data_IF_735599611087
#
_entry.id   IF_735599611087
#
_cell.length_a   1.000
_cell.length_b   1.000
_cell.length_c   1.000
_cell.angle_alpha   90.00
_cell.angle_beta   90.00
_cell.angle_gamma   90.00
#
_symmetry.space_group_name_H-M   'P 1'
#
loop_
_entity.id
_entity.type
_entity.pdbx_description
1 polymer ?
#
# COMPACT_ATOMS: atom_id res chain seq x y z
N UNK A 1 -9.63 -30.70 29.10
CA UNK A 1 -9.12 -29.03 28.85
C UNK A 1 -7.72 -28.89 29.54
N UNK A 2 -6.44 -28.32 29.30
CA UNK A 2 -5.48 -27.89 29.87
C UNK A 2 -5.52 -26.92 30.79
N UNK A 3 -5.69 -27.01 32.38
CA UNK A 3 -5.56 -26.08 33.61
C UNK A 3 -4.75 -24.66 32.85
N UNK A 4 -5.01 -23.80 33.02
CA UNK A 4 -4.57 -22.68 32.91
C UNK A 4 -3.56 -22.37 34.54
N UNK A 5 -2.19 -22.46 34.03
CA UNK A 5 -1.38 -22.21 35.33
C UNK A 5 -1.18 -21.00 35.69
N UNK A 6 -1.27 -20.34 36.77
CA UNK A 6 -1.27 -18.99 37.20
C UNK A 6 0.12 -18.86 37.44
N UNK A 7 1.09 -17.93 36.66
CA UNK A 7 2.56 -17.69 36.34
C UNK A 7 2.71 -16.40 36.46
N UNK A 8 3.67 -15.98 37.49
CA UNK A 8 3.93 -14.97 37.87
C UNK A 8 4.13 -13.77 36.30
N UNK A 9 4.05 -12.75 36.65
CA UNK A 9 4.98 -11.46 35.89
C UNK A 9 6.26 -11.89 35.36
N UNK A 10 7.17 -12.43 36.48
CA UNK A 10 8.35 -12.66 35.99
C UNK A 10 8.91 -13.55 35.24
N UNK A 11 7.68 -14.60 35.62
CA UNK A 11 7.96 -15.80 35.46
C UNK A 11 7.46 -15.94 33.47
N UNK A 12 6.72 -15.30 33.41
CA UNK A 12 6.12 -14.74 31.65
C UNK A 12 7.04 -14.08 31.10
N UNK A 13 7.67 -12.97 31.58
CA UNK A 13 8.99 -12.58 31.12
C UNK A 13 10.34 -13.35 30.88
N UNK A 14 10.49 -14.28 31.53
CA UNK A 14 11.67 -15.06 31.43
C UNK A 14 11.41 -16.14 30.13
N UNK A 15 9.88 -16.62 29.74
CA UNK A 15 9.53 -17.10 29.04
C UNK A 15 8.76 -16.59 27.69
N UNK A 16 8.19 -15.56 27.43
CA UNK A 16 8.19 -14.72 26.76
C UNK A 16 9.57 -14.12 25.37
N UNK A 17 9.31 -14.68 24.07
CA UNK A 17 10.53 -14.20 23.45
C UNK A 17 9.63 -12.90 22.81
N UNK A 18 10.41 -12.41 23.37
CA UNK A 18 10.22 -10.77 22.50
C UNK A 18 10.65 -11.32 21.28
N UNK A 19 9.66 -11.15 20.45
CA UNK A 19 9.45 -11.22 18.85
C UNK A 19 10.17 -9.52 18.58
N UNK A 20 11.39 -10.40 17.58
CA UNK A 20 11.51 -8.66 16.94
C UNK A 20 11.06 -7.91 16.06
N UNK A 21 10.92 -6.96 16.12
CA UNK A 21 10.43 -5.63 15.02
C UNK A 21 9.98 -6.53 13.40
N UNK A 22 10.75 -7.96 13.32
CA UNK A 22 10.67 -8.12 11.67
C UNK A 22 10.14 -9.41 12.02
N UNK A 23 9.83 -10.28 12.81
CA UNK A 23 8.87 -11.00 13.32
C UNK A 23 7.30 -10.35 13.28
N UNK A 24 7.23 -9.76 14.18
CA UNK A 24 6.57 -8.63 14.04
C UNK A 24 5.56 -8.29 12.70
N UNK A 25 6.14 -7.74 12.06
CA UNK A 25 6.04 -7.30 10.90
C UNK A 25 5.99 -8.55 9.66
N UNK A 26 6.49 -9.61 10.10
CA UNK A 26 5.83 -10.89 9.43
C UNK A 26 4.74 -11.74 10.18
N UNK A 27 4.48 -11.69 11.43
CA UNK A 27 3.16 -11.99 11.77
C UNK A 27 1.54 -11.19 12.14
N UNK A 28 2.19 -9.17 11.43
CA UNK A 28 1.25 -8.72 11.64
C UNK A 28 0.88 -8.29 10.38
N UNK A 29 1.50 -9.03 9.39
CA UNK A 29 1.73 -8.76 7.76
C UNK A 29 1.46 -6.99 7.10
N UNK A 30 2.13 -6.28 8.61
CA UNK A 30 1.99 -4.44 7.95
C UNK A 30 3.00 -3.93 8.47
N UNK A 31 3.33 -2.65 7.37
CA UNK A 31 4.32 -2.50 7.74
C UNK A 31 5.96 -2.24 7.45
N UNK A 32 5.93 -3.09 6.27
CA UNK A 32 7.23 -2.98 5.08
C UNK A 32 6.63 -1.38 4.50
N UNK A 33 7.35 -0.71 4.99
CA UNK A 33 7.43 1.19 4.72
C UNK A 33 7.17 1.33 2.62
N UNK A 34 8.47 0.45 2.35
CA UNK A 34 8.79 -0.01 0.90
C UNK A 34 7.30 -0.34 -0.40
N UNK A 35 6.77 -1.11 0.37
CA UNK A 35 5.68 -2.04 -0.11
C UNK A 35 4.27 -1.12 -0.72
N UNK A 36 3.65 -0.07 -0.24
CA UNK A 36 2.86 0.46 -0.24
C UNK A 36 2.17 0.68 -1.82
N UNK A 37 3.29 1.13 -2.65
CA UNK A 37 2.59 1.38 -4.41
C UNK A 37 2.60 -0.15 -5.11
N UNK A 38 3.73 -0.93 -4.22
CA UNK A 38 3.83 -2.14 -4.73
C UNK A 38 3.12 -3.24 -4.80
N UNK A 39 2.03 -3.31 -3.52
CA UNK A 39 0.78 -3.62 -3.25
C UNK A 39 -0.43 -3.48 -4.04
N UNK A 40 -0.31 -2.00 -4.50
CA UNK A 40 -1.76 -1.05 -5.54
C UNK A 40 -1.11 -1.50 -6.48
N UNK A 41 0.13 -1.91 -7.18
CA UNK A 41 0.51 -2.82 -8.37
C UNK A 41 0.00 -4.33 -8.47
N UNK A 42 0.68 -4.69 -7.51
CA UNK A 42 -0.34 -6.23 -7.06
C UNK A 42 -1.68 -6.34 -7.14
N UNK A 43 -2.10 -5.80 -6.13
CA UNK A 43 -3.57 -5.82 -6.43
C UNK A 43 -4.32 -5.49 -7.70
N UNK A 44 -4.27 -4.43 -8.45
CA UNK A 44 -4.72 -4.35 -9.60
C UNK A 44 -4.39 -5.32 -10.87
N UNK A 45 -3.41 -5.65 -10.55
CA UNK A 45 -2.68 -6.71 -11.54
C UNK A 45 -3.24 -7.94 -11.49
N UNK A 46 -4.03 -8.57 -10.23
CA UNK A 46 -4.20 -9.64 -9.72
C UNK A 46 -5.87 -9.41 -9.91
N UNK A 47 -6.54 -8.89 -9.88
CA UNK A 47 -7.93 -8.14 -10.06
C UNK A 47 -8.37 -7.97 -8.39
N UNK A 48 -7.46 -8.13 -7.59
CA UNK A 48 -7.78 -7.38 -6.39
C UNK A 48 -7.31 -8.90 -6.00
N UNK A 49 -7.12 -9.75 -6.24
CA UNK A 49 -6.89 -11.63 -5.46
C UNK A 49 -5.60 -11.39 -4.47
N UNK A 50 -4.82 -10.75 -5.05
CA UNK A 50 -3.33 -10.61 -4.80
C UNK A 50 -2.84 -9.58 -4.48
N UNK A 51 -2.36 -9.23 -3.04
CA UNK A 51 -1.34 -7.75 -2.56
C UNK A 51 -0.49 -8.09 -1.14
N UNK A 52 -0.05 -9.34 -1.12
CA UNK A 52 0.61 -9.88 -0.04
C UNK A 52 2.18 -8.91 -0.22
N UNK A 53 2.97 -9.02 0.84
CA UNK A 53 3.93 -8.83 0.99
C UNK A 53 4.90 -9.27 -0.17
N UNK A 54 5.26 -10.67 -0.17
CA UNK A 54 5.93 -11.29 -1.27
C UNK A 54 5.36 -11.12 -2.73
N UNK A 55 3.90 -10.82 -3.06
CA UNK A 55 3.58 -10.21 -4.14
C UNK A 55 3.99 -9.03 -4.46
N UNK A 56 4.14 -7.73 -3.55
CA UNK A 56 4.95 -6.83 -3.97
C UNK A 56 6.09 -6.50 -4.06
N UNK A 57 6.95 -7.70 -3.51
CA UNK A 57 8.40 -7.37 -3.77
C UNK A 57 8.63 -7.94 -5.05
N UNK A 58 7.89 -9.16 -5.70
CA UNK A 58 7.84 -9.49 -7.08
C UNK A 58 7.72 -8.55 -7.69
N UNK A 59 6.72 -7.90 -7.80
CA UNK A 59 6.25 -6.99 -8.91
C UNK A 59 7.39 -5.80 -8.85
N UNK A 60 8.54 -5.29 -7.73
CA UNK A 60 8.97 -3.82 -7.90
C UNK A 60 10.27 -5.11 -8.32
N UNK A 61 11.13 -6.54 -8.13
CA UNK A 61 11.98 -7.29 -8.87
C UNK A 61 11.89 -6.90 -10.20
N UNK A 62 10.51 -7.44 -10.65
CA UNK A 62 10.23 -7.12 -12.12
C UNK A 62 10.39 -5.60 -12.24
N UNK A 63 9.58 -4.85 -12.14
CA UNK A 63 10.13 -3.50 -12.52
C UNK A 63 11.62 -2.99 -12.88
N UNK A 64 12.50 -3.35 -11.34
CA UNK A 64 13.78 -2.70 -11.13
C UNK A 64 14.37 -3.30 -12.08
N UNK A 65 14.34 -4.74 -12.36
CA UNK A 65 15.22 -5.36 -13.16
C UNK A 65 14.71 -5.30 -14.71
N UNK A 66 13.79 -4.84 -15.08
CA UNK A 66 13.28 -4.11 -16.46
C UNK A 66 14.03 -3.01 -16.45
N UNK A 67 13.90 -1.77 -15.46
CA UNK A 67 14.96 -0.83 -15.57
C UNK A 67 16.55 -0.73 -15.34
N UNK A 68 17.18 -2.07 -15.68
CA UNK A 68 18.33 -2.13 -15.26
C UNK A 68 18.78 -1.75 -14.08
N UNK A 69 18.25 -1.56 -12.84
CA UNK A 69 18.51 -1.35 -11.79
C UNK A 69 18.94 -2.71 -11.12
N UNK A 70 19.75 -2.54 -10.07
CA UNK A 70 19.99 -3.08 -8.24
C UNK A 70 19.04 -3.47 -7.87
N UNK A 71 17.65 -4.61 -7.81
CA UNK A 71 16.86 -4.76 -6.76
C UNK A 71 17.33 -5.25 -5.28
N UNK A 72 17.28 -4.21 -4.68
CA UNK A 72 17.80 -4.85 -3.53
C UNK A 72 16.00 -4.42 -2.44
N UNK A 73 16.00 -6.13 -1.78
CA UNK A 73 14.87 -6.45 -1.01
C UNK A 73 14.85 -5.77 0.26
N UNK A 74 15.77 -4.96 0.79
CA UNK A 74 15.52 -4.00 2.15
C UNK A 74 15.40 -2.84 1.65
N UNK A 75 15.08 -2.30 0.58
CA UNK A 75 15.55 -0.86 0.10
C UNK A 75 14.40 -1.15 -1.54
N UNK A 76 13.40 -1.41 -1.73
CA UNK A 76 12.79 -1.54 -2.83
C UNK A 76 11.62 -0.81 -2.92
N UNK A 77 11.57 0.05 -2.12
CA UNK A 77 10.76 1.40 -2.08
C UNK A 77 10.26 2.28 -3.37
N UNK A 78 9.14 2.22 -4.07
CA UNK A 78 9.19 3.61 -5.05
C UNK A 78 10.04 4.36 -4.87
N UNK A 79 11.04 4.96 -5.34
CA UNK A 79 11.50 5.74 -5.33
C UNK A 79 11.63 6.71 -6.69
N UNK A 80 10.95 8.44 -6.41
CA UNK A 80 10.90 9.38 -8.09
C UNK A 80 9.98 10.12 -8.01
N UNK A 81 10.03 10.83 -9.15
CA UNK A 81 9.50 12.02 -9.18
C UNK A 81 7.53 11.13 -9.59
N UNK A 82 6.50 11.49 -9.85
CA UNK A 82 5.16 11.73 -10.60
C UNK A 82 5.64 10.97 -11.72
N UNK A 83 6.34 11.33 -12.56
CA UNK A 83 6.71 11.21 -14.04
C UNK A 83 6.99 9.35 -13.84
N UNK A 84 8.22 9.01 -13.02
CA UNK A 84 8.52 8.28 -12.86
C UNK A 84 7.30 7.25 -12.33
N UNK A 85 6.32 7.18 -11.37
CA UNK A 85 6.00 6.55 -10.56
C UNK A 85 4.23 6.13 -12.71
N UNK A 86 4.59 7.10 -13.27
CA UNK A 86 3.55 7.27 -14.49
C UNK A 86 4.29 5.83 -15.52
N UNK A 87 5.66 6.08 -15.42
CA UNK A 87 6.16 5.08 -16.31
C UNK A 87 6.12 3.60 -15.94
N UNK A 88 6.11 3.81 -14.48
CA UNK A 88 5.96 2.25 -13.80
C UNK A 88 4.47 1.70 -14.03
N UNK A 89 3.54 2.68 -13.67
CA UNK A 89 2.17 1.99 -13.94
C UNK A 89 2.23 1.96 -15.32
N UNK A 90 2.46 2.53 -16.05
CA UNK A 90 2.32 2.20 -17.89
C UNK A 90 2.71 0.59 -18.13
N UNK A 91 3.86 0.57 -17.72
CA UNK A 91 4.97 -0.46 -17.67
C UNK A 91 3.79 -2.00 -17.30
N UNK A 92 2.96 -1.87 -16.03
CA UNK A 92 2.45 -2.88 -15.73
C UNK A 92 0.68 -3.22 -16.63
N UNK A 93 0.43 -1.31 -16.93
CA UNK A 93 -0.87 -1.65 -17.31
C UNK A 93 -1.31 -0.80 -18.40
N UNK A 94 -0.15 -0.65 -19.43
CA UNK A 94 -0.37 0.35 -20.27
C UNK A 94 -1.01 0.01 -21.78
N UNK A 95 -0.80 -1.52 -21.46
CA UNK A 95 -1.79 -2.37 -22.21
C UNK A 95 -3.48 -2.46 -22.01
N UNK A 96 -3.75 -2.09 -21.16
CA UNK A 96 -4.78 -2.13 -20.48
C UNK A 96 -5.01 -3.72 -19.22
N UNK A 97 -5.53 -3.34 -18.45
CA UNK A 97 -5.92 -4.78 -17.34
C UNK A 97 -7.23 -5.31 -17.82
N UNK A 98 -7.59 -6.38 -17.99
CA UNK A 98 -9.36 -6.57 -18.42
C UNK A 98 -9.61 -6.99 -17.23
N UNK A 99 -9.84 -6.80 -16.14
CA UNK A 99 -10.01 -6.77 -14.94
C UNK A 99 -11.49 -6.52 -14.19
N UNK A 100 -12.46 -6.68 -14.98
CA UNK A 100 -13.83 -6.01 -14.49
C UNK A 100 -13.81 -5.16 -13.44
N UNK A 101 -13.02 -4.94 -13.03
CA UNK A 101 -12.93 -3.65 -11.70
C UNK A 101 -13.04 -2.81 -12.23
N UNK A 102 -13.63 -1.52 -11.18
CA UNK A 102 -13.87 -0.34 -11.52
C UNK A 102 -12.60 0.53 -10.81
N UNK A 103 -11.73 0.04 -10.26
CA UNK A 103 -10.52 -0.04 -9.60
C UNK A 103 -9.01 -0.43 -9.92
N UNK A 104 -9.22 0.47 -11.28
CA UNK A 104 -7.88 0.82 -12.23
C UNK A 104 -7.10 2.54 -11.47
N UNK A 105 -7.15 2.34 -10.33
CA UNK A 105 -6.65 3.58 -9.82
C UNK A 105 -5.90 3.82 -8.72
N UNK A 106 -4.79 4.07 -8.74
CA UNK A 106 -4.06 4.82 -7.55
C UNK A 106 -3.90 5.90 -7.33
N UNK A 107 -4.12 6.25 -5.95
CA UNK A 107 -3.87 7.41 -5.28
C UNK A 107 -2.80 7.76 -4.57
N UNK A 108 -1.73 8.37 -5.23
CA UNK A 108 -0.37 8.56 -4.03
C UNK A 108 0.03 10.26 -3.35
N UNK A 109 -0.20 9.81 -2.04
CA UNK A 109 -0.33 11.02 -1.22
C UNK A 109 0.77 11.12 0.10
N UNK A 110 0.76 12.44 0.90
CA UNK A 110 1.32 12.17 2.12
C UNK A 110 0.53 11.86 3.27
N UNK A 111 0.61 10.74 3.96
CA UNK A 111 -0.29 10.20 5.05
C UNK A 111 -0.38 11.43 6.27
N UNK A 112 0.51 11.96 6.26
CA UNK A 112 1.19 12.99 7.48
C UNK A 112 0.10 14.29 7.48
N UNK A 113 -0.90 14.33 5.93
CA UNK A 113 -1.05 15.19 6.12
C UNK A 113 -3.13 15.45 5.61
N UNK A 114 -3.14 13.72 5.54
CA UNK A 114 -4.79 13.44 5.35
C UNK A 114 -4.94 12.81 6.38
N UNK A 115 -5.58 13.74 7.38
CA UNK A 115 -6.21 13.36 8.57
C UNK A 115 -7.58 12.29 8.79
N UNK A 116 -7.72 11.30 9.21
CA UNK A 116 -9.36 10.84 9.80
C UNK A 116 -9.45 9.17 8.85
N UNK A 117 -8.18 9.14 7.86
CA UNK A 117 -8.19 8.08 6.99
C UNK A 117 -7.93 6.54 7.72
N UNK A 118 -7.72 6.52 8.83
CA UNK A 118 -7.21 5.43 9.62
C UNK A 118 -6.24 4.66 9.30
N UNK A 119 -5.32 5.68 8.43
CA UNK A 119 -4.22 4.87 7.79
C UNK A 119 -3.08 5.79 8.99
N UNK A 120 -1.85 4.46 9.47
CA UNK A 120 -1.25 5.12 10.55
C UNK A 120 0.13 5.35 9.37
N UNK A 121 0.34 6.77 9.49
CA UNK A 121 1.63 7.22 8.94
C UNK A 121 2.84 6.27 8.96
N UNK A 122 3.42 5.85 7.48
CA UNK A 122 4.27 5.07 7.41
C UNK A 122 5.80 5.85 7.21
N UNK A 123 5.36 7.57 6.07
CA UNK A 123 6.56 8.14 5.69
C UNK A 123 6.02 9.44 5.35
N UNK A 124 6.41 10.06 4.13
CA UNK A 124 5.48 11.07 3.56
C UNK A 124 5.40 10.64 2.39
N UNK A 125 5.26 9.61 2.34
CA UNK A 125 4.78 8.78 0.99
C UNK A 125 3.91 7.34 1.08
N UNK A 126 2.87 7.34 0.80
CA UNK A 126 1.66 6.50 1.04
C UNK A 126 0.88 6.25 -0.10
N UNK A 127 0.53 4.84 -0.99
CA UNK A 127 -0.52 4.45 -1.86
C UNK A 127 -1.57 3.81 -1.67
N UNK A 128 -2.68 3.66 -1.75
CA UNK A 128 -4.17 2.93 -1.92
C UNK A 128 -4.71 3.42 -3.17
N UNK A 129 -5.61 2.12 -3.49
CA UNK A 129 -6.28 1.79 -4.77
C UNK A 129 -7.63 2.60 -4.28
N UNK A 130 -8.20 3.36 -5.23
CA UNK A 130 -9.00 3.92 -5.50
C UNK A 130 -10.03 3.12 -6.08
N UNK A 131 -11.68 2.58 -5.49
CA UNK A 131 -12.64 1.37 -5.97
C UNK A 131 -13.53 1.64 -6.61
N UNK A 132 -14.24 3.32 -6.05
CA UNK A 132 -15.34 3.64 -6.63
C UNK A 132 -15.25 5.00 -6.70
N UNK A 133 -15.91 5.61 -7.37
CA UNK A 133 -15.80 7.39 -7.25
C UNK A 133 -17.50 7.42 -7.04
N UNK A 134 -18.09 7.62 -5.83
CA UNK A 134 -19.51 8.21 -5.74
C UNK A 134 -19.98 9.41 -5.62
N UNK A 135 -20.38 10.45 -6.40
CA UNK A 135 -20.40 11.71 -6.20
C UNK A 135 -19.10 12.16 -5.92
N UNK A 136 -19.10 12.96 -4.97
CA UNK A 136 -17.81 13.89 -4.02
C UNK A 136 -16.82 12.73 -3.26
N UNK A 137 -17.19 11.86 -3.11
CA UNK A 137 -16.18 10.70 -2.45
C UNK A 137 -16.07 9.36 -3.20
N UNK A 138 -14.46 9.49 -2.82
CA UNK A 138 -13.88 7.86 -3.38
C UNK A 138 -13.64 7.07 -2.45
N UNK A 139 -13.82 5.91 -3.03
CA UNK A 139 -13.85 4.91 -2.11
C UNK A 139 -12.82 4.45 -2.40
N UNK A 140 -11.66 3.56 -1.33
CA UNK A 140 -10.67 3.34 -1.29
C UNK A 140 -10.59 1.82 -0.36
N UNK A 141 -9.18 1.20 -1.18
CA UNK A 141 -8.67 0.20 -0.43
C UNK A 141 -7.04 0.20 -0.15
N UNK A 142 -6.59 0.03 0.97
CA UNK A 142 -5.01 -0.15 1.32
C UNK A 142 -5.03 -1.48 0.85
N UNK A 143 -4.34 -1.61 0.36
CA UNK A 143 -3.47 -3.00 0.66
C UNK A 143 -2.40 -3.47 1.71
N UNK A 144 -1.93 -2.46 2.08
CA UNK A 144 -0.43 -2.48 2.96
C UNK A 144 -1.56 -2.61 4.07
N UNK A 145 -2.67 -2.43 4.76
CA UNK A 145 -2.99 -1.90 5.96
C UNK A 145 -4.20 -2.88 6.00
N UNK A 146 -4.90 -3.59 4.51
CA UNK A 146 -6.14 -4.41 4.27
C UNK A 146 -7.40 -3.56 5.00
N UNK A 147 -7.72 -2.35 5.12
CA UNK A 147 -8.55 -1.59 5.00
C UNK A 147 -8.97 -0.63 4.05
N UNK A 148 -10.56 -0.62 3.86
CA UNK A 148 -11.65 0.03 3.66
C UNK A 148 -11.87 1.54 4.49
N UNK A 149 -12.51 2.34 2.80
CA UNK A 149 -12.55 3.59 3.41
C UNK A 149 -13.03 4.47 2.57
N UNK A 150 -12.84 6.01 3.24
CA UNK A 150 -13.70 6.95 2.17
C UNK A 150 -12.63 8.30 2.27
N UNK A 151 -12.40 8.68 1.31
CA UNK A 151 -12.10 10.23 0.79
C UNK A 151 -12.99 11.07 0.29
N UNK A 152 -13.31 11.69 1.54
CA UNK A 152 -14.70 13.17 0.76
C UNK A 152 -13.56 14.32 -0.11
N UNK A 153 -14.63 15.32 -0.79
CA UNK A 153 -14.22 15.90 -0.96
C UNK A 153 -13.70 17.48 -0.14
N UNK A 154 -14.07 17.38 0.83
CA UNK A 154 -13.43 18.22 1.74
C UNK A 154 -12.44 18.08 2.60
N UNK A 155 -12.04 16.59 2.99
CA UNK A 155 -10.60 16.11 3.00
C UNK A 155 -9.54 16.21 1.93
N UNK A 156 -10.07 16.45 0.73
CA UNK A 156 -9.22 16.52 -0.28
C UNK A 156 -8.38 18.16 -0.60
N UNK A 157 -9.42 18.67 0.16
CA UNK A 157 -9.78 20.71 -0.24
C UNK A 157 -8.56 20.91 1.34
N UNK A 158 -8.98 20.21 2.21
CA UNK A 158 -8.02 20.48 3.54
C UNK A 158 -6.61 20.12 3.29
N UNK A 159 -6.39 18.70 3.20
CA UNK A 159 -5.29 18.66 2.54
C UNK A 159 -4.13 19.19 1.41
N UNK A 160 -5.10 19.73 0.12
CA UNK A 160 -4.36 20.83 -0.82
C UNK A 160 -4.04 21.96 -0.09
N UNK A 161 -5.51 22.42 0.87
CA UNK A 161 -4.79 23.50 2.20
C UNK A 161 -3.60 23.68 2.88
N UNK A 162 -3.18 22.22 3.44
CA UNK A 162 -1.95 22.12 4.09
C UNK A 162 -0.86 21.97 3.18
N UNK A 163 -0.86 22.79 2.03
CA UNK A 163 0.41 22.16 0.64
C UNK A 163 -0.13 20.39 0.55
N UNK A 164 -0.82 19.62 0.71
CA UNK A 164 -0.28 18.62 0.21
C UNK A 164 -0.83 18.45 -1.40
N UNK A 165 0.53 17.28 -1.83
CA UNK A 165 0.54 17.09 -3.28
C UNK A 165 0.16 15.74 -3.56
N UNK A 166 -0.29 15.13 -4.09
CA UNK A 166 -1.41 13.83 -4.95
C UNK A 166 -0.62 13.49 -6.48
N UNK A 167 -1.41 12.66 -6.59
CA UNK A 167 -0.93 12.19 -7.71
C UNK A 167 -1.94 10.92 -8.33
N UNK A 168 -2.64 10.90 -9.39
CA UNK A 168 -3.81 10.03 -9.73
C UNK A 168 -2.94 8.86 -11.03
N UNK A 169 -3.27 7.74 -10.48
CA UNK A 169 -2.84 6.69 -11.89
C UNK A 169 -3.79 5.92 -12.14
N UNK A 170 -4.42 6.50 -13.13
CA UNK A 170 -5.42 5.22 -14.06
C UNK A 170 -5.04 4.23 -15.18
N UNK A 171 -5.54 3.10 -15.14
CA UNK A 171 -5.26 2.44 -16.16
C UNK A 171 -6.21 2.69 -17.80
N UNK A 172 -5.43 3.28 -18.83
CA UNK A 172 -6.65 2.87 -19.66
C UNK A 172 -7.59 1.98 -20.36
N UNK A 173 -8.82 1.60 -20.54
CA UNK A 173 -9.79 1.07 -20.89
C UNK A 173 -9.25 0.26 -22.15
N UNK A 174 -8.54 -0.86 -22.31
CA UNK A 174 -8.68 -1.40 -23.54
C UNK A 174 -10.26 -1.48 -24.24
N UNK A 175 -9.74 -0.72 -25.25
CA UNK A 175 -11.09 -0.53 -26.71
C UNK A 175 -11.48 -1.78 -27.16
#
# INVERSE_FOLDING_TARGET
>A
MRKLKKISLKELEKEAICLDESELRLYMGGYDPNDCWWRCIAYINSCGSNYSADDAMEMAREYYGHCGSAFNENKYGFTGSSSDNRQCFNYFFGSGVDCGSSSREIFVFNPNLMEGMGISPSGEYHAIVITRHEGSVMEYFDPQNRTYGQITQEQLDDYTARNGKSSFFRAGRSS
#
